data_IF_703886064696
#
_entry.id   IF_703886064696
#
_cell.length_a   1.000
_cell.length_b   1.000
_cell.length_c   1.000
_cell.angle_alpha   90.00
_cell.angle_beta   90.00
_cell.angle_gamma   90.00
#
_symmetry.space_group_name_H-M   'P 1'
#
loop_
_entity.id
_entity.type
_entity.pdbx_description
1 polymer ?
#
# COMPACT_ATOMS: atom_id res chain seq x y z
N UNK A 1 2.03 -1.94 -37.68
CA UNK A 1 1.91 -1.70 -36.04
C UNK A 1 1.05 -3.06 -35.83
N UNK A 2 2.43 -3.97 -35.43
CA UNK A 2 2.23 -5.59 -34.69
C UNK A 2 1.50 -5.47 -33.85
N UNK A 3 0.40 -6.53 -34.19
CA UNK A 3 -0.06 -7.10 -33.23
C UNK A 3 0.27 -7.92 -32.19
N UNK A 4 1.49 -7.41 -31.22
CA UNK A 4 1.74 -8.28 -30.44
C UNK A 4 0.47 -8.58 -29.38
N UNK A 5 -0.60 -9.06 -29.83
CA UNK A 5 -1.92 -9.58 -29.15
C UNK A 5 -1.42 -10.83 -28.59
N UNK A 6 -1.56 -10.75 -27.54
CA UNK A 6 -2.03 -12.09 -26.17
C UNK A 6 -0.68 -13.14 -27.19
N UNK A 7 0.40 -12.86 -26.63
CA UNK A 7 1.21 -14.39 -26.21
C UNK A 7 0.69 -14.99 -24.63
N UNK A 8 0.08 -14.20 -23.89
CA UNK A 8 -0.42 -14.64 -22.55
C UNK A 8 -1.78 -14.37 -22.56
N UNK A 9 -2.87 -15.59 -22.44
CA UNK A 9 -4.52 -15.06 -22.78
C UNK A 9 -5.10 -14.63 -21.33
N UNK A 10 -4.01 -15.20 -20.09
CA UNK A 10 -4.55 -15.09 -18.44
C UNK A 10 -3.11 -14.75 -17.42
N UNK A 11 -3.31 -14.66 -17.18
CA UNK A 11 -2.80 -14.49 -15.44
C UNK A 11 -1.78 -15.51 -14.91
N UNK A 12 -2.48 -16.50 -15.41
CA UNK A 12 -2.06 -17.99 -15.21
C UNK A 12 -0.86 -18.59 -16.35
N UNK A 13 -1.06 -17.71 -17.48
CA UNK A 13 -0.49 -18.22 -18.35
C UNK A 13 0.75 -17.42 -18.44
N UNK A 14 0.95 -16.31 -18.18
CA UNK A 14 1.85 -15.38 -17.97
C UNK A 14 2.28 -15.58 -16.47
N UNK A 15 1.94 -16.20 -15.45
CA UNK A 15 3.11 -16.79 -14.16
C UNK A 15 3.85 -18.29 -15.05
N UNK A 16 2.99 -19.08 -15.43
CA UNK A 16 3.47 -20.12 -15.76
C UNK A 16 4.93 -20.41 -16.97
N UNK A 17 4.53 -19.23 -17.85
CA UNK A 17 5.68 -18.54 -18.65
C UNK A 17 7.14 -17.77 -17.80
N UNK A 18 6.83 -17.09 -16.88
CA UNK A 18 7.87 -16.63 -15.96
C UNK A 18 8.74 -17.71 -15.02
N UNK A 19 7.76 -18.59 -15.04
CA UNK A 19 8.60 -19.86 -13.96
C UNK A 19 9.13 -20.64 -14.89
N UNK A 20 8.87 -20.82 -16.47
CA UNK A 20 9.83 -21.20 -17.16
C UNK A 20 11.36 -20.39 -17.77
N UNK A 21 11.53 -19.17 -16.87
CA UNK A 21 12.39 -18.07 -17.43
C UNK A 21 11.72 -17.43 -18.35
N UNK A 22 11.02 -17.15 -19.10
CA UNK A 22 10.44 -16.27 -20.64
C UNK A 22 10.89 -14.78 -20.34
N UNK A 23 11.66 -14.56 -20.62
CA UNK A 23 12.10 -12.91 -20.70
C UNK A 23 10.91 -11.99 -21.31
N UNK A 24 10.29 -12.56 -22.39
CA UNK A 24 8.87 -11.67 -22.53
C UNK A 24 7.96 -11.51 -21.98
N UNK A 25 7.86 -12.76 -20.98
CA UNK A 25 6.69 -12.80 -19.77
C UNK A 25 7.22 -12.32 -18.84
N UNK A 26 8.20 -12.30 -18.29
CA UNK A 26 9.24 -11.19 -17.19
C UNK A 26 8.78 -9.13 -18.04
N UNK A 27 9.15 -9.59 -19.16
CA UNK A 27 8.73 -7.71 -19.62
C UNK A 27 6.96 -7.76 -19.57
N UNK A 28 6.55 -8.05 -19.71
CA UNK A 28 4.77 -8.33 -20.35
C UNK A 28 4.16 -7.81 -18.47
N UNK A 29 5.04 -8.88 -17.82
CA UNK A 29 4.86 -8.49 -16.28
C UNK A 29 5.09 -7.13 -15.98
N UNK A 30 5.79 -7.19 -16.15
CA UNK A 30 6.29 -5.30 -15.78
C UNK A 30 5.47 -4.32 -16.38
N UNK A 31 5.12 -4.48 -17.48
CA UNK A 31 4.55 -3.55 -18.41
C UNK A 31 3.24 -3.05 -17.54
N UNK A 32 2.57 -4.62 -17.62
CA UNK A 32 1.46 -4.91 -17.25
C UNK A 32 1.06 -4.18 -15.87
N UNK A 33 1.95 -4.25 -14.85
CA UNK A 33 1.59 -3.91 -13.38
C UNK A 33 2.98 -2.72 -12.72
N UNK A 34 3.68 -2.04 -13.43
CA UNK A 34 4.76 -1.03 -13.07
C UNK A 34 4.20 0.11 -12.58
N UNK A 35 2.81 0.77 -12.81
CA UNK A 35 2.50 1.79 -12.66
C UNK A 35 1.22 1.61 -11.47
N UNK A 36 0.78 0.80 -11.01
CA UNK A 36 0.09 -0.49 -10.24
C UNK A 36 1.10 -0.25 -8.94
N UNK A 37 2.05 -0.94 -9.18
CA UNK A 37 3.09 -0.97 -7.83
C UNK A 37 3.65 -0.03 -7.58
N UNK A 38 4.45 0.69 -8.24
CA UNK A 38 4.70 2.30 -7.95
C UNK A 38 3.25 2.71 -7.11
N UNK A 39 2.28 2.81 -7.55
CA UNK A 39 1.61 3.52 -6.55
C UNK A 39 1.40 2.61 -5.75
N UNK A 40 1.31 1.47 -5.47
CA UNK A 40 1.58 0.35 -3.80
C UNK A 40 3.03 1.04 -2.87
N UNK A 41 3.83 1.18 -3.96
CA UNK A 41 5.42 1.54 -2.78
C UNK A 41 4.73 2.64 -2.44
N UNK A 42 4.78 4.02 -3.18
CA UNK A 42 4.55 5.27 -2.73
C UNK A 42 3.61 5.27 -1.60
N UNK A 43 2.57 4.52 -1.11
CA UNK A 43 1.83 4.82 0.34
C UNK A 43 2.67 4.72 1.00
N UNK A 44 3.76 3.48 1.25
CA UNK A 44 5.32 3.48 2.59
C UNK A 44 6.22 4.16 1.74
N UNK A 45 6.67 4.98 0.96
CA UNK A 45 7.92 5.75 0.47
C UNK A 45 7.45 6.48 -0.38
N UNK A 46 7.69 7.89 0.80
CA UNK A 46 7.21 9.29 0.22
C UNK A 46 8.11 9.70 -1.07
N UNK A 47 8.89 9.03 -0.92
CA UNK A 47 10.39 10.00 -1.78
C UNK A 47 9.99 8.68 -3.07
N UNK A 48 9.68 9.60 -3.75
CA UNK A 48 9.62 8.95 -5.72
C UNK A 48 10.60 8.31 -5.83
N UNK A 49 11.70 8.81 -6.31
CA UNK A 49 13.05 7.85 -6.03
C UNK A 49 13.42 6.44 -5.68
N UNK A 50 13.18 6.90 -4.41
CA UNK A 50 12.93 5.59 -3.48
C UNK A 50 12.14 4.46 -3.51
N UNK A 51 10.70 5.33 -4.24
CA UNK A 51 9.26 4.42 -4.36
C UNK A 51 9.94 3.25 -5.53
N UNK A 52 10.64 3.95 -6.95
CA UNK A 52 10.74 3.40 -7.52
C UNK A 52 11.81 2.22 -7.67
N UNK A 53 12.91 2.62 -6.73
CA UNK A 53 13.70 1.74 -6.31
C UNK A 53 13.02 0.21 -5.54
N UNK A 54 12.41 0.36 -4.84
CA UNK A 54 11.63 0.11 -4.04
C UNK A 54 11.13 -1.53 -4.70
N UNK A 55 9.89 -0.90 -5.86
CA UNK A 55 9.37 -1.04 -7.08
C UNK A 55 10.11 -2.25 -7.62
N UNK A 56 11.70 -1.81 -8.10
CA UNK A 56 12.63 -2.91 -9.12
C UNK A 56 12.83 -3.94 -8.71
N UNK A 57 13.02 -3.59 -6.94
CA UNK A 57 13.57 -4.84 -6.06
C UNK A 57 12.53 -5.83 -5.66
N UNK A 58 11.61 -5.39 -5.87
CA UNK A 58 9.88 -5.94 -5.63
C UNK A 58 9.91 -6.50 -6.98
N UNK A 59 10.08 -6.05 -8.06
CA UNK A 59 9.60 -6.83 -9.16
C UNK A 59 10.82 -8.04 -9.34
N UNK A 60 12.00 -7.92 -9.09
CA UNK A 60 13.21 -8.77 -8.93
C UNK A 60 12.60 -9.98 -7.75
N UNK A 61 12.35 -9.71 -6.57
CA UNK A 61 11.73 -10.93 -5.54
C UNK A 61 10.68 -10.79 -6.36
N UNK A 62 9.91 -10.60 -7.25
CA UNK A 62 8.77 -11.77 -7.74
C UNK A 62 9.08 -12.97 -8.37
N UNK A 63 10.09 -12.26 -9.32
CA UNK A 63 11.07 -13.20 -10.75
C UNK A 63 11.46 -14.28 -9.67
N UNK A 64 12.25 -13.76 -8.27
CA UNK A 64 13.00 -15.08 -8.01
C UNK A 64 11.78 -15.80 -7.03
N UNK A 65 10.85 -15.27 -6.64
CA UNK A 65 9.86 -15.98 -6.02
C UNK A 65 9.10 -16.88 -6.83
N UNK A 66 9.33 -17.04 -8.05
CA UNK A 66 7.63 -17.00 -9.09
C UNK A 66 7.55 -18.81 -8.74
N UNK A 67 8.51 -19.78 -8.24
CA UNK A 67 7.85 -20.86 -8.18
C UNK A 67 7.40 -21.38 -6.91
N UNK A 68 6.92 -19.98 -5.99
CA UNK A 68 6.37 -20.22 -4.71
C UNK A 68 4.86 -19.88 -5.41
N UNK A 69 4.15 -19.18 -6.43
CA UNK A 69 3.18 -18.91 -7.05
C UNK A 69 2.38 -20.20 -7.27
N UNK A 70 1.45 -20.43 -5.69
CA UNK A 70 0.89 -22.10 -6.09
C UNK A 70 -0.58 -21.67 -7.01
N UNK A 71 -0.78 -21.33 -7.82
CA UNK A 71 -1.76 -20.91 -8.91
C UNK A 71 -3.15 -20.63 -8.07
N UNK A 72 -2.84 -20.65 -6.62
CA UNK A 72 -4.64 -20.29 -6.09
C UNK A 72 -4.58 -18.76 -5.74
N UNK A 73 -5.78 -18.01 -5.90
CA UNK A 73 -6.42 -16.76 -5.79
C UNK A 73 -5.35 -16.37 -6.88
N UNK A 74 -5.49 -14.83 -6.37
CA UNK A 74 -4.93 -13.99 -7.73
C UNK A 74 -3.69 -13.83 -7.68
N UNK A 75 -3.39 -13.96 -9.00
CA UNK A 75 -1.95 -13.35 -9.39
C UNK A 75 -1.20 -12.35 -8.72
N UNK A 76 -2.35 -10.85 -9.51
CA UNK A 76 -1.77 -9.70 -9.08
C UNK A 76 -1.99 -9.52 -7.94
N UNK A 77 -2.86 -10.10 -7.17
CA UNK A 77 -2.75 -9.88 -5.27
C UNK A 77 -1.45 -10.27 -4.61
N UNK A 78 -1.10 -11.81 -5.26
CA UNK A 78 0.19 -12.29 -4.88
C UNK A 78 1.33 -11.38 -5.15
N UNK A 79 1.44 -10.61 -6.32
CA UNK A 79 2.60 -9.99 -6.81
C UNK A 79 2.80 -8.58 -5.90
N UNK A 80 1.28 -7.66 -5.36
CA UNK A 80 0.97 -6.90 -4.50
C UNK A 80 1.30 -7.35 -3.08
N UNK A 81 1.28 -8.33 -2.88
CA UNK A 81 1.72 -9.03 -1.41
C UNK A 81 3.34 -8.49 -0.85
N UNK A 82 3.72 -8.88 -2.57
CA UNK A 82 5.52 -8.78 -2.04
C UNK A 82 5.56 -7.69 -2.14
N UNK A 83 5.06 -6.72 -2.89
CA UNK A 83 5.70 -5.46 -3.37
C UNK A 83 5.33 -4.42 -2.31
N UNK A 84 4.00 -4.99 -1.25
CA UNK A 84 3.81 -4.20 -0.26
C UNK A 84 5.05 -4.69 0.95
N UNK A 85 5.54 -6.04 0.78
CA UNK A 85 6.45 -6.94 1.91
C UNK A 85 7.94 -5.98 1.72
N UNK A 86 8.40 -5.43 0.45
CA UNK A 86 9.50 -4.88 0.15
C UNK A 86 9.41 -3.56 0.28
N UNK A 87 8.26 -2.74 0.69
CA UNK A 87 8.45 -1.27 0.80
C UNK A 87 8.31 -1.27 2.25
N UNK A 88 7.48 -2.54 3.07
CA UNK A 88 7.72 -2.35 4.66
C UNK A 88 9.06 -2.74 4.98
N UNK A 89 9.82 -3.68 4.51
CA UNK A 89 11.57 -4.00 4.70
C UNK A 89 12.06 -2.83 4.68
N UNK A 90 12.39 -1.95 3.26
CA UNK A 90 12.53 -0.56 3.22
C UNK A 90 12.34 0.22 4.42
N UNK A 91 11.15 1.05 4.67
CA UNK A 91 10.69 1.57 5.71
C UNK A 91 11.38 1.15 7.46
N UNK A 92 11.66 0.02 7.39
CA UNK A 92 12.01 -0.48 8.72
C UNK A 92 13.86 -0.44 8.53
N UNK A 93 14.20 -0.44 7.40
CA UNK A 93 15.16 -0.38 7.25
C UNK A 93 16.17 0.86 7.59
N UNK A 94 15.35 1.91 7.14
CA UNK A 94 15.32 3.51 7.48
C UNK A 94 15.43 3.69 9.08
N UNK A 95 14.53 3.32 9.84
CA UNK A 95 14.37 2.83 11.12
C UNK A 95 13.38 4.62 11.12
N UNK A 96 12.09 4.93 9.83
CA UNK A 96 11.29 5.30 10.15
C UNK A 96 10.13 5.26 10.62
N UNK A 97 10.13 4.03 11.24
CA UNK A 97 9.35 3.57 12.15
C UNK A 97 9.66 3.89 13.91
N UNK A 98 9.10 5.16 14.13
CA UNK A 98 9.07 5.69 15.23
C UNK A 98 7.93 5.01 16.22
N UNK A 99 7.78 4.19 17.12
CA UNK A 99 7.01 3.26 17.77
C UNK A 99 6.91 4.17 19.11
N UNK A 100 6.10 5.15 19.30
CA UNK A 100 5.36 6.17 20.23
C UNK A 100 4.77 5.33 20.92
N UNK A 101 5.16 4.60 22.16
CA UNK A 101 4.50 4.19 23.26
C UNK A 101 3.45 4.72 24.01
N UNK A 102 3.30 5.86 23.36
CA UNK A 102 1.96 6.71 24.43
C UNK A 102 0.70 5.94 24.55
N UNK A 103 -0.09 5.83 25.14
CA UNK A 103 -0.93 5.41 25.86
C UNK A 103 -2.39 5.29 25.29
N UNK A 104 -2.96 4.08 25.30
CA UNK A 104 -4.26 3.95 24.99
C UNK A 104 -5.22 5.12 24.66
N UNK A 105 -5.79 5.78 23.68
CA UNK A 105 -6.73 6.20 23.15
C UNK A 105 -7.88 5.51 23.14
N UNK A 106 -9.05 5.80 23.42
CA UNK A 106 -10.43 4.74 23.03
C UNK A 106 -10.73 4.76 21.77
N UNK A 107 -11.45 3.47 21.39
CA UNK A 107 -11.87 4.08 20.00
C UNK A 107 -13.11 5.19 19.17
N UNK A 108 -12.80 5.69 19.04
CA UNK A 108 -13.42 6.83 18.23
C UNK A 108 -14.72 5.49 17.37
N UNK A 109 -15.64 5.47 17.31
CA UNK A 109 -16.93 4.67 17.04
C UNK A 109 -17.23 5.33 15.65
N UNK A 110 -16.55 4.03 14.76
CA UNK A 110 -17.27 4.27 13.41
C UNK A 110 -17.01 5.64 12.44
N UNK A 111 -15.86 4.88 11.63
CA UNK A 111 -15.27 6.20 10.84
C UNK A 111 -15.82 5.66 9.71
N UNK A 112 -16.67 6.61 8.84
CA UNK A 112 -17.22 7.11 7.67
C UNK A 112 -16.60 8.39 7.01
N UNK A 113 -16.40 7.85 5.80
CA UNK A 113 -16.08 8.94 5.01
C UNK A 113 -17.27 9.48 4.36
N UNK A 114 -17.51 10.95 4.04
CA UNK A 114 -18.62 11.69 3.45
C UNK A 114 -17.90 11.47 1.76
N UNK A 115 -18.95 10.62 1.33
CA UNK A 115 -18.86 10.63 -0.63
C UNK A 115 -18.80 11.59 -1.04
N UNK A 116 -18.53 12.78 -0.61
CA UNK A 116 -18.04 13.94 -1.62
C UNK A 116 -16.74 14.26 -1.53
N UNK A 117 -15.98 13.28 -0.88
CA UNK A 117 -14.09 13.67 -1.00
C UNK A 117 -13.73 13.16 -2.12
N UNK A 118 -13.07 13.96 -3.14
CA UNK A 118 -12.30 13.69 -4.44
C UNK A 118 -11.19 12.52 -3.46
N UNK A 119 -10.96 11.54 -4.34
CA UNK A 119 -9.56 10.28 -4.30
C UNK A 119 -8.48 10.97 -3.78
N UNK A 120 -7.97 11.87 -5.03
CA UNK A 120 -6.56 12.49 -4.84
C UNK A 120 -6.67 13.30 -3.50
N UNK A 121 -7.79 13.72 -2.92
CA UNK A 121 -7.74 14.77 -1.81
C UNK A 121 -7.74 13.86 -0.46
N UNK A 122 -7.95 12.74 -0.35
CA UNK A 122 -7.97 11.64 0.90
C UNK A 122 -6.25 11.11 0.34
N UNK A 123 -6.33 10.88 -0.73
CA UNK A 123 -4.60 10.03 -0.72
C UNK A 123 -3.59 11.27 -0.37
N UNK A 124 -3.85 12.42 -0.58
CA UNK A 124 -2.99 13.32 0.20
C UNK A 124 -3.07 13.92 1.41
N UNK A 125 -4.29 13.12 2.28
CA UNK A 125 -4.69 13.14 4.16
C UNK A 125 -4.46 12.04 4.00
N UNK A 126 -3.89 11.06 3.74
CA UNK A 126 -3.55 9.45 4.14
C UNK A 126 -1.74 9.98 3.83
N UNK A 127 -1.51 10.37 2.85
CA UNK A 127 0.00 10.59 2.96
C UNK A 127 0.86 11.73 4.12
N UNK A 128 -0.37 12.39 4.68
CA UNK A 128 0.04 13.39 5.64
C UNK A 128 0.34 12.80 7.28
N UNK A 129 -0.54 11.76 7.18
CA UNK A 129 0.16 10.85 8.20
C UNK A 129 0.96 10.47 8.78
N UNK A 130 1.44 10.99 9.85
CA UNK A 130 2.93 10.96 10.52
C UNK A 130 3.04 9.19 10.12
N UNK A 131 4.09 8.81 10.26
CA UNK A 131 4.61 7.26 9.57
C UNK A 131 4.47 6.21 10.10
N UNK A 132 4.48 6.27 11.16
CA UNK A 132 3.23 4.94 12.25
C UNK A 132 2.40 4.89 12.31
N UNK A 133 1.08 5.74 11.74
CA UNK A 133 -0.10 5.50 11.76
C UNK A 133 -0.53 5.49 10.44
N UNK A 134 -0.01 6.12 9.43
CA UNK A 134 0.42 6.14 7.59
C UNK A 134 0.72 4.52 7.34
N UNK A 135 1.64 3.55 8.23
CA UNK A 135 1.94 2.35 7.52
C UNK A 135 0.47 1.69 8.22
N UNK A 136 0.03 1.84 9.56
CA UNK A 136 -1.08 0.57 10.20
C UNK A 136 -2.54 1.03 9.38
N UNK A 137 -2.10 2.49 8.80
CA UNK A 137 -3.75 2.84 8.41
C UNK A 137 -3.59 1.89 6.69
N UNK A 138 -2.78 2.41 6.66
CA UNK A 138 -2.68 1.67 4.79
C UNK A 138 -2.82 -0.30 4.85
N UNK A 139 -1.88 -0.49 5.85
CA UNK A 139 -2.26 -2.42 6.05
C UNK A 139 -3.75 -2.92 6.54
N UNK A 140 -3.97 -2.06 7.44
CA UNK A 140 -5.79 -2.22 8.07
C UNK A 140 -6.49 -1.83 7.04
N UNK A 141 -6.86 -0.73 6.07
CA UNK A 141 -7.64 -0.74 5.38
C UNK A 141 -7.74 -0.50 4.31
N UNK A 142 -6.77 -0.68 3.21
CA UNK A 142 -6.09 -0.99 2.02
C UNK A 142 -5.68 -2.13 1.85
N UNK A 143 -4.70 -2.65 2.96
CA UNK A 143 -4.18 -3.95 2.26
C UNK A 143 -4.99 -5.31 3.27
N UNK A 144 -5.92 -4.88 3.77
CA UNK A 144 -6.93 -5.80 4.41
C UNK A 144 -6.40 -6.79 5.76
N UNK A 145 -5.09 -6.16 5.91
CA UNK A 145 -4.52 -7.14 7.24
C UNK A 145 -5.12 -6.98 8.31
N UNK A 146 -5.23 -8.08 9.14
CA UNK A 146 -5.66 -8.30 10.48
C UNK A 146 -4.49 -7.32 11.90
N UNK A 147 -4.55 -7.27 12.86
CA UNK A 147 -3.96 -6.38 13.37
C UNK A 147 -2.73 -7.19 13.98
N UNK A 148 -2.74 -8.52 14.19
CA UNK A 148 -2.02 -9.64 14.29
C UNK A 148 -0.96 -9.78 13.64
N UNK A 149 -1.17 -9.77 12.31
CA UNK A 149 -0.41 -9.92 10.75
C UNK A 149 0.16 -8.14 10.79
N UNK A 150 -0.81 -6.97 11.27
CA UNK A 150 0.14 -5.84 11.19
C UNK A 150 1.61 -5.89 12.35
N UNK A 151 1.29 -6.24 13.73
CA UNK A 151 1.94 -6.74 14.84
C UNK A 151 2.95 -7.20 14.27
N UNK A 152 3.02 -8.49 14.04
CA UNK A 152 4.36 -9.17 12.93
C UNK A 152 4.78 -8.54 12.06
N UNK A 153 3.86 -7.71 10.73
CA UNK A 153 4.63 -7.14 10.05
C UNK A 153 5.74 -6.02 10.10
N UNK A 154 5.05 -5.09 11.25
CA UNK A 154 5.82 -4.06 11.85
C UNK A 154 7.01 -4.36 12.67
N UNK A 155 6.68 -5.39 13.64
CA UNK A 155 7.30 -5.76 14.86
C UNK A 155 6.73 -4.70 16.40
N UNK A 156 5.67 -4.76 16.17
CA UNK A 156 4.82 -3.97 17.22
C UNK A 156 3.91 -4.87 17.98
N UNK A 157 3.40 -4.57 19.28
CA UNK A 157 2.44 -4.94 19.57
C UNK A 157 1.14 -5.00 19.11
N UNK A 158 0.04 -6.07 18.67
CA UNK A 158 -1.26 -5.63 18.34
C UNK A 158 -2.19 -4.48 18.41
N UNK A 159 -2.28 -4.44 20.13
CA UNK A 159 -2.58 -2.91 20.90
C UNK A 159 -2.02 -1.57 20.45
N UNK A 160 -0.78 -1.63 20.29
CA UNK A 160 0.03 -0.49 19.30
C UNK A 160 -0.37 -0.55 17.74
N UNK A 161 -1.14 -1.64 17.42
CA UNK A 161 -1.61 -1.97 15.99
C UNK A 161 -3.05 -0.54 15.79
N UNK A 162 -3.93 -1.59 17.52
CA UNK A 162 -4.99 -0.46 17.22
C UNK A 162 -4.97 0.40 17.55
N UNK A 163 -4.18 1.45 18.39
CA UNK A 163 -3.68 2.53 18.95
C UNK A 163 -3.93 3.41 17.76
N UNK A 164 -2.33 3.20 16.79
CA UNK A 164 -2.15 3.52 16.01
C UNK A 164 -3.37 4.03 14.78
N UNK A 165 -4.27 2.92 14.93
CA UNK A 165 -5.19 3.01 13.63
C UNK A 165 -6.16 4.02 14.14
N UNK A 166 -6.50 4.29 15.44
CA UNK A 166 -7.24 4.71 16.15
C UNK A 166 -6.93 6.24 15.98
N UNK A 167 -5.50 6.59 16.33
CA UNK A 167 -5.26 7.79 16.44
C UNK A 167 -4.80 8.23 14.45
N UNK A 168 -4.99 7.00 13.61
CA UNK A 168 -4.81 7.76 12.28
C UNK A 168 -6.45 8.41 11.92
N UNK A 169 -7.31 7.57 12.04
CA UNK A 169 -8.71 8.16 12.05
C UNK A 169 -8.94 9.31 12.74
N UNK A 170 -8.72 9.55 14.03
CA UNK A 170 -8.62 10.47 14.79
C UNK A 170 -8.14 12.23 14.01
N UNK A 171 -6.98 11.96 13.41
CA UNK A 171 -5.83 12.90 12.63
C UNK A 171 -7.03 13.24 11.37
N UNK A 172 -7.57 12.03 10.66
CA UNK A 172 -8.37 12.20 9.49
C UNK A 172 -9.52 12.97 9.36
N UNK A 173 -9.60 12.51 10.54
CA UNK A 173 -11.30 12.97 10.87
C UNK A 173 -11.47 14.44 11.39
N UNK A 174 -10.25 15.23 11.87
CA UNK A 174 -9.94 16.43 12.48
C UNK A 174 -9.37 17.21 10.76
N UNK A 175 -8.38 16.88 9.77
CA UNK A 175 -8.40 17.08 8.39
C UNK A 175 -9.68 17.40 7.95
N UNK A 176 -10.37 16.85 7.71
CA UNK A 176 -11.76 16.75 6.97
C UNK A 176 -12.30 17.89 7.75
N UNK A 177 -12.83 17.69 8.68
CA UNK A 177 -13.63 18.84 9.32
C UNK A 177 -12.53 20.55 9.20
N UNK A 178 -11.33 20.60 9.25
CA UNK A 178 -10.60 21.38 8.83
C UNK A 178 -11.02 22.25 7.45
N UNK A 179 -10.95 21.27 6.16
CA UNK A 179 -10.87 21.15 5.06
C UNK A 179 -12.66 21.49 4.35
N UNK A 180 -13.56 21.11 5.55
CA UNK A 180 -14.62 21.56 5.15
C UNK A 180 -15.07 23.07 5.31
N UNK A 181 -14.86 23.19 6.87
CA UNK A 181 -14.64 24.82 7.09
C UNK A 181 -13.98 25.55 6.25
N UNK A 182 -13.13 25.51 5.45
CA UNK A 182 -12.40 26.34 4.23
C UNK A 182 -13.30 26.24 2.97
N UNK A 183 -14.04 25.01 2.67
CA UNK A 183 -14.61 25.28 1.65
C UNK A 183 -15.48 26.21 1.70
N UNK A 184 -16.25 26.09 2.81
CA UNK A 184 -17.51 26.88 3.22
C UNK A 184 -17.39 28.46 3.15
N UNK A 185 -16.17 28.96 3.73
CA UNK A 185 -15.65 29.77 3.48
C UNK A 185 -15.33 30.64 2.32
N UNK A 186 -15.06 29.65 0.86
CA UNK A 186 -14.61 30.68 -0.54
C UNK A 186 -16.18 30.81 -1.25
N UNK A 187 -17.07 29.93 -0.71
CA UNK A 187 -18.22 29.99 -0.97
C UNK A 187 -19.37 31.14 -0.95
N UNK A 188 -18.43 31.86 -0.06
CA UNK A 188 -19.63 32.74 1.00
C UNK A 188 -19.01 34.02 1.13
N UNK A 189 -17.82 34.43 -0.07
CA UNK A 189 -17.51 35.60 -0.22
C UNK A 189 -17.30 35.82 -1.75
#
# INVERSE_FOLDING_TARGET
>A
MTKILSLFNNEYDLAKAIQKGNRKAQNRLYEKYASKMLAVCSRYVSDKMEAEDVMIDGFMRIFDKIDQFGFQGSFEGWVRKIMVNEALMFVRSKKMINVDLEAAIEEPNSFEFSSDIEAEELLKMIDSLPTGYKMVFNLFAIEGFSHQEIAEKLGISEGTSKSQLSRARAFLQEKLKQNEFSNKRIHHS
#
